data_IF_772114695311
#
_entry.id   IF_772114695311
#
_cell.length_a   1.000
_cell.length_b   1.000
_cell.length_c   1.000
_cell.angle_alpha   90.00
_cell.angle_beta   90.00
_cell.angle_gamma   90.00
#
_symmetry.space_group_name_H-M   'P 1'
#
loop_
_entity.id
_entity.type
_entity.pdbx_description
1 polymer ?
#
# COMPACT_ATOMS: atom_id res chain seq x y z
N UNK A 1 -8.73 -19.06 49.28
CA UNK A 1 -9.43 -20.06 48.26
C UNK A 1 -8.65 -19.72 46.86
N UNK A 2 -8.18 -20.37 46.13
CA UNK A 2 -7.76 -20.36 44.96
C UNK A 2 -9.27 -19.67 43.97
N UNK A 3 -8.56 -19.23 43.39
CA UNK A 3 -9.91 -18.74 42.37
C UNK A 3 -9.82 -19.48 41.20
N UNK A 4 -10.68 -20.45 41.23
CA UNK A 4 -11.25 -21.13 40.07
C UNK A 4 -11.77 -21.03 38.92
N UNK A 5 -10.47 -20.50 37.95
CA UNK A 5 -10.86 -20.10 36.90
C UNK A 5 -11.14 -20.82 35.71
N UNK A 6 -12.53 -20.96 35.59
CA UNK A 6 -13.44 -21.62 34.61
C UNK A 6 -12.27 -21.37 33.23
N UNK A 7 -11.35 -22.21 32.65
CA UNK A 7 -10.83 -21.87 30.88
C UNK A 7 -11.18 -22.15 30.52
N UNK A 8 -12.20 -23.17 30.29
CA UNK A 8 -13.11 -23.67 29.26
C UNK A 8 -13.85 -22.56 29.00
N UNK A 9 -13.99 -21.83 29.65
CA UNK A 9 -15.22 -20.16 29.60
C UNK A 9 -14.55 -19.32 28.83
N UNK A 10 -13.49 -19.12 29.58
CA UNK A 10 -11.74 -18.38 29.25
C UNK A 10 -11.48 -18.30 27.99
N UNK A 11 -11.66 -20.11 27.54
CA UNK A 11 -11.60 -20.22 25.43
C UNK A 11 -12.25 -20.00 25.02
N UNK A 12 -13.27 -20.50 25.25
CA UNK A 12 -14.78 -20.61 24.50
C UNK A 12 -14.71 -19.04 24.22
N UNK A 13 -14.49 -17.97 25.05
CA UNK A 13 -15.13 -16.50 24.78
C UNK A 13 -13.67 -15.76 23.73
N UNK A 14 -13.38 -16.32 23.03
CA UNK A 14 -12.42 -15.86 21.66
C UNK A 14 -12.66 -14.47 20.90
N UNK A 15 -14.26 -14.33 20.99
CA UNK A 15 -14.87 -13.51 20.17
C UNK A 15 -15.86 -13.21 21.19
N UNK A 16 -16.51 -12.43 21.78
CA UNK A 16 -17.34 -11.85 22.57
C UNK A 16 -18.23 -11.33 21.66
N UNK A 17 -19.53 -10.92 22.23
CA UNK A 17 -20.37 -10.56 21.95
C UNK A 17 -20.08 -8.89 21.65
N UNK A 18 -19.51 -8.25 22.48
CA UNK A 18 -18.67 -7.44 22.83
C UNK A 18 -17.75 -6.75 21.19
N UNK A 19 -16.21 -7.87 21.51
CA UNK A 19 -15.34 -8.01 20.10
C UNK A 19 -16.58 -7.78 18.83
N UNK A 20 -17.80 -8.67 18.62
CA UNK A 20 -18.51 -8.26 17.50
C UNK A 20 -18.75 -6.93 17.83
N UNK A 21 -19.53 -6.64 18.18
CA UNK A 21 -19.95 -4.92 18.30
C UNK A 21 -18.88 -4.02 18.22
N UNK A 22 -17.93 -4.20 18.91
CA UNK A 22 -16.70 -3.69 18.79
C UNK A 22 -16.09 -3.35 17.36
N UNK A 23 -15.95 -4.23 16.33
CA UNK A 23 -15.75 -4.27 15.29
C UNK A 23 -17.07 -4.34 14.21
N UNK A 24 -18.29 -4.04 14.75
CA UNK A 24 -19.15 -3.34 13.43
C UNK A 24 -19.74 -1.94 14.20
N UNK A 25 -19.51 -1.23 15.03
CA UNK A 25 -18.99 -0.30 15.75
C UNK A 25 -17.80 0.66 15.24
N UNK A 26 -16.81 -0.20 14.63
CA UNK A 26 -15.50 0.72 14.38
C UNK A 26 -15.92 2.01 13.76
N UNK A 27 -15.24 2.78 13.80
CA UNK A 27 -15.47 4.04 12.81
C UNK A 27 -14.38 4.27 11.48
N UNK A 28 -15.74 4.65 10.60
CA UNK A 28 -14.97 4.50 8.95
C UNK A 28 -14.78 6.03 8.86
N UNK A 29 -13.20 5.87 8.32
CA UNK A 29 -12.61 6.92 7.96
C UNK A 29 -13.36 7.80 7.25
N UNK A 30 -13.24 8.72 7.08
CA UNK A 30 -14.17 9.84 5.78
C UNK A 30 -13.27 9.59 4.21
N UNK A 31 -11.83 9.17 4.48
CA UNK A 31 -11.15 8.84 3.45
C UNK A 31 -11.65 8.00 2.43
N UNK A 32 -11.86 8.10 1.39
CA UNK A 32 -12.37 6.95 0.20
C UNK A 32 -11.18 5.66 -0.04
N UNK A 33 -11.16 4.56 0.30
CA UNK A 33 -10.60 3.60 -0.33
C UNK A 33 -10.12 4.08 -1.56
N UNK A 34 -11.00 3.77 -2.78
CA UNK A 34 -10.75 4.04 -4.02
C UNK A 34 -10.05 5.02 -4.06
N UNK A 35 -9.65 6.43 -3.42
CA UNK A 35 -8.66 7.44 -3.74
C UNK A 35 -7.87 7.22 -3.60
N UNK A 36 -7.53 6.51 -2.55
CA UNK A 36 -6.14 5.87 -2.37
C UNK A 36 -5.67 5.12 -2.52
N UNK A 37 -6.52 4.57 -3.44
CA UNK A 37 -5.80 2.86 -4.07
C UNK A 37 -5.67 3.45 -5.67
N UNK A 38 -6.33 4.29 -6.20
CA UNK A 38 -5.92 5.34 -7.25
C UNK A 38 -4.78 6.04 -7.47
N UNK A 39 -4.71 6.62 -6.17
CA UNK A 39 -3.28 7.84 -6.23
C UNK A 39 -1.86 6.95 -5.83
N UNK A 40 -2.66 5.39 -5.51
CA UNK A 40 -1.33 4.20 -4.98
C UNK A 40 -0.95 3.58 -6.69
N UNK A 41 -2.04 3.57 -7.51
CA UNK A 41 -1.57 3.08 -8.89
C UNK A 41 -1.06 3.73 -9.34
N UNK A 42 -1.32 5.66 -9.88
CA UNK A 42 -1.06 6.57 -10.64
C UNK A 42 0.07 7.27 -10.10
N UNK A 43 -0.52 7.35 -8.83
CA UNK A 43 1.47 8.61 -8.38
C UNK A 43 2.01 7.62 -7.25
N UNK A 44 2.21 6.63 -7.16
CA UNK A 44 2.78 5.34 -6.15
C UNK A 44 4.33 6.16 -5.84
N UNK A 45 5.07 6.36 -7.17
CA UNK A 45 6.34 6.59 -6.84
C UNK A 45 6.54 8.04 -6.26
N UNK A 46 6.00 8.89 -6.11
CA UNK A 46 5.75 10.01 -5.74
C UNK A 46 4.97 9.92 -4.16
N UNK A 47 4.72 9.01 -3.98
CA UNK A 47 4.21 8.78 -2.37
C UNK A 47 2.65 9.24 -1.85
N UNK A 48 1.78 9.57 -3.27
CA UNK A 48 0.69 10.59 -2.77
C UNK A 48 -0.35 10.09 -2.36
N UNK A 49 -0.53 8.81 -1.74
CA UNK A 49 -1.50 7.80 -1.17
C UNK A 49 -0.95 8.59 0.39
N UNK A 50 0.40 8.68 0.61
CA UNK A 50 0.49 8.35 2.03
C UNK A 50 0.60 9.90 2.56
N UNK A 51 0.36 10.59 1.56
CA UNK A 51 0.43 12.20 1.48
C UNK A 51 -1.38 12.31 2.27
N UNK A 52 -2.26 11.37 1.23
CA UNK A 52 -3.95 11.29 1.11
C UNK A 52 -3.98 10.69 2.52
N UNK A 53 -3.43 10.01 3.06
CA UNK A 53 -3.78 9.26 4.21
C UNK A 53 -2.90 9.80 6.03
N UNK A 54 -2.74 10.87 5.14
CA UNK A 54 -2.33 11.73 6.36
C UNK A 54 -0.75 11.30 6.99
N UNK A 55 -0.13 10.45 6.10
CA UNK A 55 1.56 9.78 6.85
C UNK A 55 2.57 10.83 5.92
N UNK A 56 2.47 12.41 6.41
CA UNK A 56 3.28 12.91 5.86
C UNK A 56 5.02 12.98 6.11
N UNK A 57 5.45 12.41 7.26
CA UNK A 57 6.45 11.76 7.27
C UNK A 57 7.50 11.04 6.00
N UNK A 58 6.81 10.43 5.93
CA UNK A 58 7.32 8.92 4.86
C UNK A 58 7.01 9.26 3.92
N UNK A 59 5.67 10.09 3.50
CA UNK A 59 5.36 10.87 2.32
C UNK A 59 6.95 11.37 1.44
N UNK A 60 6.67 12.73 2.37
CA UNK A 60 8.31 13.00 1.82
C UNK A 60 9.32 12.54 1.80
N UNK A 61 9.98 11.34 3.02
CA UNK A 61 11.00 10.95 2.45
C UNK A 61 11.03 10.00 0.91
N UNK A 62 9.74 9.60 0.81
CA UNK A 62 9.31 8.74 -0.04
C UNK A 62 9.55 9.55 -1.59
N UNK A 63 8.36 11.08 -1.80
CA UNK A 63 9.38 11.87 -2.77
C UNK A 63 10.68 11.92 -2.90
N UNK A 64 11.37 12.49 -1.75
CA UNK A 64 12.53 12.80 -1.85
C UNK A 64 13.37 12.17 -2.28
N UNK A 65 13.64 10.76 -2.04
CA UNK A 65 13.91 9.57 -2.31
C UNK A 65 14.02 9.63 -4.36
N UNK A 66 12.75 9.22 -4.73
CA UNK A 66 12.47 9.59 -5.72
C UNK A 66 12.72 10.90 -6.52
N UNK A 67 12.56 12.09 -6.34
CA UNK A 67 13.58 13.64 -6.95
C UNK A 67 14.65 13.35 -7.06
N UNK A 68 15.52 12.46 -5.92
CA UNK A 68 16.75 12.37 -5.68
C UNK A 68 17.47 11.13 -7.08
N UNK A 69 16.67 10.56 -7.53
CA UNK A 69 17.18 9.12 -7.80
C UNK A 69 17.06 9.57 -9.67
N UNK A 70 16.17 10.83 -9.52
CA UNK A 70 15.58 11.16 -10.90
C UNK A 70 16.60 12.61 -11.68
N UNK A 71 17.29 13.44 -10.37
CA UNK A 71 18.04 14.12 -10.51
C UNK A 71 19.21 13.35 -10.92
N UNK A 72 19.84 11.92 -10.18
CA UNK A 72 21.38 11.78 -10.11
C UNK A 72 20.92 11.10 -11.72
N UNK A 73 19.79 10.31 -12.16
CA UNK A 73 19.69 10.03 -13.76
C UNK A 73 19.88 11.47 -14.89
N UNK A 74 19.52 12.62 -14.79
CA UNK A 74 19.67 13.75 -15.48
C UNK A 74 21.11 14.24 -15.24
N UNK A 75 21.67 13.73 -13.94
CA UNK A 75 23.41 14.05 -13.83
C UNK A 75 24.22 13.49 -14.65
N UNK A 76 23.63 12.25 -14.86
CA UNK A 76 24.57 11.30 -15.63
C UNK A 76 25.35 10.15 -14.74
N UNK A 77 24.71 9.96 -13.59
CA UNK A 77 24.92 8.92 -12.10
C UNK A 77 23.54 8.36 -12.75
N UNK A 78 23.69 7.12 -13.14
CA UNK A 78 23.02 6.14 -13.18
C UNK A 78 23.69 4.91 -12.75
N UNK A 79 24.37 4.73 -12.01
CA UNK A 79 24.95 3.96 -11.04
C UNK A 79 24.25 4.29 -9.46
N UNK A 80 24.05 5.39 -9.35
CA UNK A 80 23.81 5.53 -8.09
C UNK A 80 21.97 6.24 -8.29
N UNK A 81 21.47 6.45 -9.58
CA UNK A 81 20.19 6.94 -9.49
C UNK A 81 19.39 5.54 -9.78
N UNK A 82 19.85 4.73 -10.57
CA UNK A 82 19.03 2.96 -10.46
C UNK A 82 18.49 2.67 -9.66
N UNK A 83 19.96 2.03 -8.57
CA UNK A 83 18.92 1.65 -6.84
C UNK A 83 17.96 2.34 -6.13
N UNK A 84 18.09 3.70 -6.15
CA UNK A 84 17.41 5.00 -5.36
C UNK A 84 15.53 4.33 -6.16
N UNK A 85 15.52 4.72 -7.59
CA UNK A 85 14.82 4.81 -8.47
C UNK A 85 13.95 3.19 -7.85
N UNK A 86 14.66 2.07 -7.68
CA UNK A 86 14.49 0.64 -7.80
C UNK A 86 13.87 0.83 -6.00
N UNK A 87 14.71 1.27 -4.87
CA UNK A 87 14.09 1.23 -3.87
C UNK A 87 12.59 2.02 -4.04
N UNK A 88 12.73 2.99 -4.37
CA UNK A 88 11.38 3.63 -4.26
C UNK A 88 10.49 2.85 -5.03
N UNK A 89 10.37 1.95 -5.95
CA UNK A 89 9.54 1.51 -6.95
C UNK A 89 9.19 -0.09 -6.01
N UNK A 90 10.58 -0.62 -5.34
CA UNK A 90 9.78 -1.86 -4.18
C UNK A 90 8.99 -0.81 -3.17
N UNK A 91 8.79 0.01 -2.86
CA UNK A 91 8.38 0.70 -1.42
C UNK A 91 6.93 0.94 -2.00
N UNK A 92 6.80 1.33 -3.41
CA UNK A 92 5.78 1.39 -4.45
C UNK A 92 4.17 0.65 -4.22
N UNK A 93 5.15 -1.07 -3.96
CA UNK A 93 4.22 -2.15 -4.43
C UNK A 93 4.48 -2.95 -2.92
N UNK A 94 4.88 -2.32 -2.09
CA UNK A 94 4.97 -2.54 -0.66
C UNK A 94 3.81 -1.80 -0.30
N UNK A 95 3.50 -0.49 -0.14
CA UNK A 95 2.53 0.21 -0.12
C UNK A 95 0.99 -0.46 -0.72
N UNK A 96 1.29 -0.78 -2.30
CA UNK A 96 0.38 -0.98 -2.55
C UNK A 96 -0.43 -2.32 -2.01
N UNK A 97 0.55 -3.17 -1.63
CA UNK A 97 -0.03 -4.43 -0.90
C UNK A 97 -0.47 -4.22 0.57
N UNK A 98 -0.17 -3.08 1.14
CA UNK A 98 -0.33 -2.96 2.61
C UNK A 98 -1.83 -2.15 2.63
N UNK A 99 -1.99 -1.51 1.39
CA UNK A 99 -3.68 -0.86 0.65
C UNK A 99 -4.69 -1.75 0.73
N UNK A 100 -3.93 -2.78 -0.25
CA UNK A 100 -5.23 -3.78 -1.08
C UNK A 100 -5.70 -4.68 0.63
N UNK A 101 -4.31 -5.30 1.38
CA UNK A 101 -4.78 -6.38 2.95
C UNK A 101 -5.71 -5.21 3.91
N UNK A 102 -5.89 -3.65 3.46
CA UNK A 102 -6.70 -3.04 4.71
C UNK A 102 -5.94 -2.54 5.66
N UNK A 103 -4.56 -3.05 6.10
CA UNK A 103 -3.57 -2.79 6.91
C UNK A 103 -3.28 -1.06 6.81
N UNK A 104 -3.16 -0.16 5.79
CA UNK A 104 -3.11 0.77 6.01
C UNK A 104 -4.49 1.31 6.20
N UNK A 105 -4.40 2.30 7.15
CA UNK A 105 -5.57 3.11 7.95
C UNK A 105 -5.30 4.39 8.07
N UNK A 106 -6.48 5.27 8.43
CA UNK A 106 -5.77 6.87 7.99
C UNK A 106 -5.28 6.95 9.35
N UNK A 107 -4.80 8.28 9.74
CA UNK A 107 -3.79 8.34 10.96
C UNK A 107 -4.66 8.60 12.18
N UNK A 108 -6.25 8.47 12.22
CA UNK A 108 -6.90 8.04 13.01
C UNK A 108 -7.56 6.83 13.21
N UNK A 109 -6.27 5.88 13.00
CA UNK A 109 -6.53 4.22 12.73
C UNK A 109 -7.84 3.51 11.96
N UNK A 110 -8.29 4.85 11.15
CA UNK A 110 -10.09 4.37 10.97
C UNK A 110 -9.82 3.60 9.54
N UNK A 111 -10.94 2.15 9.38
CA UNK A 111 -10.60 1.59 7.93
C UNK A 111 -11.29 2.85 7.15
N UNK A 112 -10.85 2.70 5.61
CA UNK A 112 -11.13 3.36 4.51
C UNK A 112 -12.51 3.22 4.16
N UNK A 113 -13.39 4.16 3.64
CA UNK A 113 -14.72 4.19 3.59
C UNK A 113 -14.72 3.30 2.37
N UNK A 114 -15.38 2.07 2.12
CA UNK A 114 -15.81 1.05 1.00
C UNK A 114 -14.60 0.41 0.91
N UNK A 115 -13.83 0.21 1.47
CA UNK A 115 -12.62 -0.98 1.70
C UNK A 115 -13.26 -2.24 1.16
N UNK A 116 -14.32 -3.04 2.47
CA UNK A 116 -15.20 -3.78 1.84
C UNK A 116 -15.86 -4.20 1.15
N UNK A 117 -16.65 -3.09 0.01
CA UNK A 117 -16.97 -3.34 -1.30
C UNK A 117 -16.07 -3.81 -2.01
N UNK A 118 -14.79 -2.80 -2.58
CA UNK A 118 -14.43 -2.86 -3.97
C UNK A 118 -13.14 -3.47 -3.15
N UNK A 119 -12.55 -3.50 -2.13
CA UNK A 119 -11.31 -4.67 -1.68
C UNK A 119 -10.31 -5.03 -3.13
N UNK A 120 -11.71 -6.40 -3.23
CA UNK A 120 -11.24 -7.50 -4.04
C UNK A 120 -10.97 -6.79 -5.96
N UNK A 121 -12.22 -6.34 -5.75
CA UNK A 121 -12.10 -5.51 -7.63
C UNK A 121 -10.85 -5.02 -7.70
N UNK A 122 -10.11 -4.33 -6.49
CA UNK A 122 -9.09 -3.03 -6.68
C UNK A 122 -8.07 -3.78 -6.70
N UNK A 123 -8.24 -5.10 -5.68
CA UNK A 123 -6.49 -6.22 -6.11
C UNK A 123 -6.62 -6.75 -7.45
N UNK A 124 -7.86 -7.40 -7.57
CA UNK A 124 -7.68 -8.18 -9.20
C UNK A 124 -7.23 -6.96 -10.23
N UNK A 125 -8.01 -5.70 -10.40
CA UNK A 125 -7.24 -4.80 -11.49
C UNK A 125 -6.00 -4.40 -10.86
N UNK A 126 -5.37 -4.40 -9.57
CA UNK A 126 -4.09 -3.97 -9.64
C UNK A 126 -3.10 -5.12 -10.56
N UNK A 127 -3.32 -6.52 -9.91
CA UNK A 127 -2.93 -7.56 -10.38
C UNK A 127 -2.59 -7.38 -12.31
N UNK A 128 -3.73 -7.37 -12.53
CA UNK A 128 -4.34 -6.56 -13.83
C UNK A 128 -3.07 -6.06 -14.56
N UNK A 129 -3.12 -4.43 -13.77
CA UNK A 129 -2.20 -3.48 -14.24
C UNK A 129 -0.60 -3.93 -14.13
N UNK A 130 -0.31 -4.11 -12.94
CA UNK A 130 1.07 -4.97 -13.12
C UNK A 130 1.30 -5.85 -13.97
N UNK A 131 0.76 -6.98 -14.10
CA UNK A 131 1.00 -8.04 -15.16
C UNK A 131 0.90 -7.10 -16.47
N UNK A 132 0.40 -6.09 -17.19
CA UNK A 132 0.41 -5.20 -18.44
C UNK A 132 1.85 -4.77 -18.77
N UNK A 133 2.28 -4.09 -17.21
CA UNK A 133 3.16 -3.32 -17.20
C UNK A 133 4.27 -4.35 -17.56
N UNK A 134 4.35 -5.34 -16.67
CA UNK A 134 5.53 -6.54 -16.90
C UNK A 134 5.57 -6.85 -18.50
N UNK A 135 4.47 -7.11 -19.35
CA UNK A 135 4.37 -7.63 -20.25
C UNK A 135 5.34 -6.05 -21.44
N UNK A 136 4.52 -4.85 -20.67
CA UNK A 136 5.61 -3.69 -21.85
C UNK A 136 7.15 -3.40 -21.18
N UNK A 137 7.31 -3.73 -20.38
CA UNK A 137 9.07 -3.74 -19.66
C UNK A 137 9.65 -5.11 -20.60
N UNK A 138 9.16 -6.65 -20.69
CA UNK A 138 9.24 -7.01 -21.33
C UNK A 138 9.58 -7.33 -23.34
N UNK A 139 8.89 -5.94 -23.46
CA UNK A 139 8.41 -6.23 -25.00
C UNK A 139 9.64 -4.81 -25.46
N UNK A 140 9.84 -4.05 -24.55
CA UNK A 140 10.46 -3.07 -24.25
C UNK A 140 12.30 -3.85 -24.17
N UNK A 141 12.33 -4.34 -23.21
CA UNK A 141 13.50 -5.10 -22.91
C UNK A 141 13.97 -6.37 -23.98
N UNK A 142 13.37 -7.07 -24.66
CA UNK A 142 13.56 -7.25 -26.03
C UNK A 142 14.03 -6.70 -27.05
N UNK A 143 13.52 -5.28 -27.67
CA UNK A 143 13.48 -5.05 -28.19
C UNK A 143 14.93 -4.01 -28.59
N UNK A 144 15.51 -3.88 -27.34
CA UNK A 144 16.66 -3.22 -27.17
C UNK A 144 17.87 -4.22 -27.05
N UNK A 145 17.32 -5.22 -26.97
CA UNK A 145 18.68 -6.63 -27.51
C UNK A 145 19.01 -7.08 -28.78
N UNK A 146 18.30 -6.27 -29.92
CA UNK A 146 18.43 -7.05 -31.04
C UNK A 146 19.17 -6.10 -31.62
N UNK A 147 19.63 -4.65 -31.35
CA UNK A 147 20.29 -3.61 -31.94
C UNK A 147 22.22 -3.63 -31.37
N UNK A 148 22.12 -4.87 -31.13
CA UNK A 148 23.85 -5.20 -31.07
C UNK A 148 24.01 -6.68 -31.64
#
# INVERSE_FOLDING_TARGET
MPADYDLDELYANTYTEQDRRAFETQPESSKKFLVAWSLALFLGPIGAQRYYLGYLPTAVLKTSMFCAGVVLMILGLPNAGLPLVGVVGAWTIVDLFLLLSGTMRDRADHRLQGFTRFGGICAAATVLVLVGWLIVALVIGTSSGVAG
#
